data_IF_727576052130
#
_entry.id   IF_727576052130
#
_cell.length_a   1.000
_cell.length_b   1.000
_cell.length_c   1.000
_cell.angle_alpha   90.00
_cell.angle_beta   90.00
_cell.angle_gamma   90.00
#
_symmetry.space_group_name_H-M   'P 1'
#
loop_
_entity.id
_entity.type
_entity.pdbx_description
1 polymer ?
#
# COMPACT_ATOMS: atom_id res chain seq x y z
N UNK A 1 -18.21 -5.13 -9.21
CA UNK A 1 -17.98 -3.74 -9.45
C UNK A 1 -18.86 -3.48 -10.55
N UNK A 2 -19.24 -2.02 -10.46
CA UNK A 2 -19.98 -1.46 -11.50
C UNK A 2 -18.81 -0.35 -12.38
N UNK A 3 -18.95 -0.18 -13.31
CA UNK A 3 -18.11 0.75 -14.56
C UNK A 3 -18.13 2.05 -13.95
N UNK A 4 -19.39 2.17 -13.43
CA UNK A 4 -19.31 3.84 -12.50
C UNK A 4 -18.22 3.76 -10.94
N UNK A 5 -18.03 2.79 -10.53
CA UNK A 5 -17.84 3.11 -9.33
C UNK A 5 -15.69 2.78 -9.63
N UNK A 6 -15.42 2.34 -10.94
CA UNK A 6 -14.07 2.28 -11.53
C UNK A 6 -13.62 3.54 -12.21
N UNK A 7 -14.72 4.29 -12.29
CA UNK A 7 -14.25 5.85 -13.58
C UNK A 7 -14.38 6.58 -11.99
N UNK A 8 -15.12 6.65 -10.80
CA UNK A 8 -14.87 8.00 -9.80
C UNK A 8 -13.73 7.25 -9.03
N UNK A 9 -13.22 6.18 -8.91
CA UNK A 9 -11.85 5.47 -8.20
C UNK A 9 -10.48 6.28 -8.95
N UNK A 10 -10.65 5.91 -10.85
CA UNK A 10 -9.51 6.81 -11.48
C UNK A 10 -9.61 8.44 -11.23
N UNK A 11 -10.50 8.95 -11.38
CA UNK A 11 -10.77 10.21 -10.75
C UNK A 11 -10.17 10.68 -9.99
N UNK A 12 -10.27 9.86 -8.67
CA UNK A 12 -10.21 10.41 -7.17
C UNK A 12 -8.60 10.11 -7.22
N UNK A 13 -7.99 9.22 -7.74
CA UNK A 13 -6.44 8.75 -7.73
C UNK A 13 -5.49 10.10 -8.49
N UNK A 14 -6.26 10.28 -9.42
CA UNK A 14 -5.96 11.02 -10.84
C UNK A 14 -5.69 12.74 -9.62
N UNK A 15 -6.82 12.87 -8.97
CA UNK A 15 -6.53 13.98 -8.51
C UNK A 15 -5.36 14.05 -7.11
N UNK A 16 -5.87 13.00 -6.55
CA UNK A 16 -4.70 12.83 -4.95
C UNK A 16 -3.36 13.28 -5.28
N UNK A 17 -3.12 12.28 -6.63
CA UNK A 17 -1.80 12.27 -7.43
C UNK A 17 -0.92 14.10 -8.07
N UNK A 18 -2.08 14.21 -8.54
CA UNK A 18 -1.79 16.01 -8.66
C UNK A 18 -1.99 16.97 -7.57
N UNK A 19 -2.85 17.07 -6.39
CA UNK A 19 -2.44 17.73 -5.26
C UNK A 19 -1.17 17.20 -4.89
N UNK A 20 -0.46 15.89 -4.21
CA UNK A 20 0.81 15.65 -4.23
C UNK A 20 1.83 16.14 -4.93
N UNK A 21 1.84 16.46 -6.15
CA UNK A 21 2.86 16.74 -7.38
C UNK A 21 3.05 18.60 -6.67
N UNK A 22 1.71 18.65 -6.91
CA UNK A 22 1.53 20.43 -6.37
C UNK A 22 2.20 20.90 -5.42
N UNK A 23 1.73 20.27 -3.91
CA UNK A 23 2.73 20.26 -3.07
C UNK A 23 4.25 19.81 -2.86
N UNK A 24 4.75 19.01 -3.22
CA UNK A 24 5.95 18.49 -3.38
C UNK A 24 6.62 19.59 -3.90
N UNK A 25 6.42 20.07 -5.13
CA UNK A 25 7.03 21.25 -5.88
C UNK A 25 6.81 22.76 -5.41
N UNK A 26 5.89 23.23 -3.95
CA UNK A 26 5.67 24.48 -3.69
C UNK A 26 6.86 24.36 -2.16
N UNK A 27 7.33 23.04 -2.22
CA UNK A 27 8.25 22.97 -1.30
C UNK A 27 9.94 23.88 -1.32
N UNK A 28 10.32 24.98 -0.45
CA UNK A 28 11.66 25.60 -0.99
C UNK A 28 13.00 24.27 -0.92
N UNK A 29 14.05 24.85 -1.72
CA UNK A 29 15.05 23.46 -1.31
C UNK A 29 15.34 23.83 -0.04
N UNK A 30 16.34 22.72 0.89
CA UNK A 30 16.32 21.75 -0.03
C UNK A 30 15.63 20.72 -0.46
N UNK A 31 14.17 21.07 0.57
CA UNK A 31 13.37 20.02 0.54
C UNK A 31 12.82 18.99 -0.89
N UNK A 32 12.59 20.15 -1.72
CA UNK A 32 11.90 19.44 -2.67
C UNK A 32 12.58 18.68 -3.58
N UNK A 33 13.85 18.68 -3.63
CA UNK A 33 14.87 17.56 -3.88
C UNK A 33 15.15 16.74 -3.85
N UNK A 34 14.91 16.71 -2.28
CA UNK A 34 14.75 15.35 -1.23
C UNK A 34 13.83 14.56 -1.80
N UNK A 35 12.15 15.16 -1.76
CA UNK A 35 10.97 15.16 -2.04
C UNK A 35 11.00 13.82 -3.10
N UNK A 36 11.43 14.85 -4.33
CA UNK A 36 11.80 14.22 -5.86
C UNK A 36 12.73 13.16 -5.62
N UNK A 37 13.83 12.95 -5.01
CA UNK A 37 14.78 11.76 -5.23
C UNK A 37 13.98 10.98 -4.10
N UNK A 38 13.29 10.81 -3.35
CA UNK A 38 12.69 9.93 -2.59
C UNK A 38 11.46 9.27 -3.28
N UNK A 39 10.65 10.19 -4.08
CA UNK A 39 9.40 9.87 -5.07
C UNK A 39 9.93 8.75 -6.01
N UNK A 40 11.17 9.43 -7.33
CA UNK A 40 11.75 8.26 -7.80
C UNK A 40 11.88 7.13 -7.56
N UNK A 41 12.95 7.10 -6.88
CA UNK A 41 13.52 6.30 -5.74
C UNK A 41 11.98 5.17 -5.43
N UNK A 42 11.51 5.05 -4.78
CA UNK A 42 9.91 4.59 -4.56
C UNK A 42 9.21 4.05 -5.58
N UNK A 43 8.84 4.95 -6.85
CA UNK A 43 8.33 4.76 -7.76
C UNK A 43 9.41 3.51 -8.81
N UNK A 44 10.64 3.91 -9.09
CA UNK A 44 11.62 2.38 -9.36
C UNK A 44 11.71 1.25 -8.77
N UNK A 45 11.82 0.93 -7.50
CA UNK A 45 12.14 0.19 -6.75
C UNK A 45 10.93 -0.70 -6.72
N UNK A 46 9.81 -0.22 -7.06
CA UNK A 46 8.33 -0.83 -7.09
C UNK A 46 8.05 -1.16 -5.66
N UNK A 47 8.84 -0.30 -4.83
CA UNK A 47 7.95 -0.80 -3.23
C UNK A 47 6.78 0.09 -3.38
N UNK A 48 6.34 -0.23 -3.83
CA UNK A 48 4.74 0.56 -4.12
C UNK A 48 3.89 -0.44 -4.17
N UNK A 49 3.21 -0.48 -3.01
CA UNK A 49 1.49 -1.76 -2.90
C UNK A 49 1.06 -1.50 -4.53
N UNK A 50 0.45 -2.88 -3.90
CA UNK A 50 -0.31 -2.90 -5.70
C UNK A 50 -1.70 -2.29 -5.55
N UNK A 51 -2.02 -1.17 -4.10
CA UNK A 51 -2.93 -1.24 -3.61
C UNK A 51 -2.76 0.85 -4.02
N UNK A 52 -3.77 1.46 -4.81
CA UNK A 52 -3.81 2.74 -5.20
C UNK A 52 -4.14 3.59 -4.27
N UNK A 53 -5.09 2.73 -3.52
CA UNK A 53 -5.31 4.14 -1.73
C UNK A 53 -4.35 4.23 -0.92
N UNK A 54 -3.59 2.88 -0.52
CA UNK A 54 -2.37 2.89 0.42
C UNK A 54 -1.46 3.70 -0.45
N UNK A 55 -0.52 3.47 -1.73
CA UNK A 55 -0.21 4.63 -2.08
C UNK A 55 -0.35 5.99 -1.98
N UNK A 56 -1.34 6.60 -2.47
CA UNK A 56 -1.82 7.91 -2.06
C UNK A 56 -1.78 8.49 -0.46
N UNK A 57 -2.26 7.48 0.31
CA UNK A 57 -1.75 7.83 1.67
C UNK A 57 -0.33 8.26 1.84
N UNK A 58 0.31 7.10 1.54
CA UNK A 58 2.07 7.24 1.47
C UNK A 58 2.61 8.04 1.28
N UNK A 59 2.18 8.94 -0.11
CA UNK A 59 2.71 10.23 -0.65
C UNK A 59 1.99 11.23 -0.21
N UNK A 60 1.22 11.54 0.27
CA UNK A 60 0.34 12.63 1.10
C UNK A 60 1.11 12.36 2.46
N UNK A 61 1.18 11.88 3.35
CA UNK A 61 2.36 11.44 4.23
C UNK A 61 3.41 12.02 4.42
N UNK A 62 4.31 11.42 2.98
CA UNK A 62 5.44 12.08 3.16
C UNK A 62 5.28 13.73 2.78
N UNK A 63 4.35 14.33 1.84
CA UNK A 63 3.89 15.67 1.71
C UNK A 63 4.18 15.92 3.12
N UNK A 64 3.17 15.78 3.80
CA UNK A 64 3.08 16.30 5.05
C UNK A 64 4.15 16.41 6.07
N UNK A 65 4.70 15.22 6.33
CA UNK A 65 6.46 15.40 6.98
C UNK A 65 7.37 16.23 6.50
N UNK A 66 7.29 16.41 5.18
CA UNK A 66 8.63 17.69 4.59
C UNK A 66 8.01 19.20 4.70
N UNK A 67 6.62 19.28 4.25
CA UNK A 67 5.99 20.53 4.86
C UNK A 67 6.14 21.17 6.15
N UNK A 68 5.96 19.95 7.17
CA UNK A 68 6.13 20.30 8.31
C UNK A 68 7.83 20.66 8.61
N UNK A 69 8.22 19.91 8.20
CA UNK A 69 9.58 20.19 8.27
C UNK A 69 10.24 21.48 7.92
N UNK A 70 9.77 21.74 6.97
CA UNK A 70 10.54 22.85 5.92
C UNK A 70 9.53 23.96 6.72
N UNK A 71 8.33 23.66 7.27
CA UNK A 71 7.74 25.16 8.15
C UNK A 71 9.29 25.32 9.63
N UNK A 72 9.28 24.08 10.13
CA UNK A 72 9.98 23.90 11.35
C UNK A 72 11.55 24.12 11.03
N UNK A 73 11.80 24.72 10.04
CA UNK A 73 13.74 24.41 9.27
C UNK A 73 14.25 23.29 9.79
N UNK A 74 13.92 22.07 9.52
CA UNK A 74 14.66 21.43 10.14
C UNK A 74 15.51 20.72 8.69
N UNK A 75 16.99 20.46 8.99
CA UNK A 75 17.88 20.07 7.89
C UNK A 75 17.15 18.99 7.43
N UNK A 76 17.20 18.97 6.10
CA UNK A 76 16.79 17.56 5.41
C UNK A 76 17.76 16.12 5.62
N UNK A 77 18.81 16.68 6.38
CA UNK A 77 19.57 15.25 7.11
C UNK A 77 19.39 14.78 8.12
N UNK A 78 18.44 15.69 9.32
CA UNK A 78 18.22 15.65 10.14
C UNK A 78 16.49 14.75 10.15
N UNK A 79 15.97 14.61 8.66
CA UNK A 79 14.87 13.90 8.38
C UNK A 79 15.07 12.77 8.00
N UNK A 80 16.07 12.52 6.54
CA UNK A 80 16.23 11.52 6.00
C UNK A 80 17.48 11.10 6.51
N UNK A 81 17.84 10.72 8.01
CA UNK A 81 19.08 10.14 8.12
C UNK A 81 20.63 10.44 7.16
N UNK A 82 21.53 9.87 7.89
CA UNK A 82 22.81 9.37 6.86
C UNK A 82 22.56 8.73 6.10
N UNK A 83 21.39 7.88 5.99
CA UNK A 83 21.11 6.60 4.50
C UNK A 83 19.82 6.78 4.27
N UNK A 84 19.45 7.66 3.24
CA UNK A 84 18.42 8.13 2.50
C UNK A 84 17.62 7.00 2.21
N UNK A 85 18.17 5.57 1.96
CA UNK A 85 17.81 4.39 1.14
C UNK A 85 16.99 3.87 2.66
N UNK A 86 17.44 3.89 3.67
CA UNK A 86 16.93 3.17 5.32
C UNK A 86 16.23 3.72 5.40
N UNK A 87 16.08 4.94 5.37
CA UNK A 87 14.50 6.14 5.80
C UNK A 87 13.94 5.31 4.77
N UNK A 88 13.68 5.56 2.99
CA UNK A 88 12.98 5.00 2.75
C UNK A 88 12.29 3.68 2.59
N UNK A 89 12.98 2.76 2.98
CA UNK A 89 12.00 1.43 3.31
C UNK A 89 11.49 1.64 4.77
N UNK A 90 12.59 1.88 5.64
CA UNK A 90 11.93 2.26 7.00
C UNK A 90 10.13 2.90 7.01
N UNK A 91 10.28 4.12 5.86
CA UNK A 91 9.15 4.75 6.14
C UNK A 91 7.77 3.96 5.06
N UNK A 92 8.60 3.15 4.18
CA UNK A 92 7.65 2.03 3.20
C UNK A 92 6.89 0.81 4.26
N UNK A 93 7.82 0.47 5.09
CA UNK A 93 7.60 -0.58 6.33
C UNK A 93 6.00 -0.35 6.42
N UNK A 94 5.99 1.06 7.08
CA UNK A 94 4.74 1.20 7.48
C UNK A 94 3.46 1.07 7.19
N UNK A 95 3.29 0.86 5.76
CA UNK A 95 2.79 1.01 4.63
C UNK A 95 2.48 -0.53 4.34
N UNK A 96 3.35 -1.44 4.64
CA UNK A 96 2.99 -2.91 4.27
C UNK A 96 2.51 -3.13 4.71
N UNK A 97 2.09 -3.27 6.18
CA UNK A 97 0.88 -4.02 7.10
C UNK A 97 -0.13 -4.13 6.96
N UNK A 98 -0.66 -3.55 6.26
CA UNK A 98 -2.20 -3.27 6.07
C UNK A 98 -3.08 -4.46 5.28
N UNK A 99 -2.29 -4.83 4.12
CA UNK A 99 -2.60 -5.88 3.33
C UNK A 99 -1.93 -7.14 3.08
N UNK A 100 -0.69 -7.55 3.46
CA UNK A 100 0.23 -9.11 3.57
C UNK A 100 -0.64 -9.26 4.20
N UNK A 101 -1.04 -9.17 5.85
CA UNK A 101 -0.93 -9.59 7.22
C UNK A 101 -2.48 -10.16 6.60
N UNK A 102 -3.08 -9.22 6.50
CA UNK A 102 -5.06 -9.52 6.71
C UNK A 102 -4.96 -10.21 5.05
N UNK A 103 -4.29 -10.56 4.13
CA UNK A 103 -4.22 -11.25 2.95
C UNK A 103 -3.98 -12.83 3.21
N UNK A 104 -2.85 -13.04 4.21
CA UNK A 104 -2.36 -14.30 4.68
C UNK A 104 -3.47 -14.74 5.93
N UNK A 105 -3.51 -13.98 6.66
CA UNK A 105 -4.82 -14.59 7.99
C UNK A 105 -5.86 -14.72 6.59
N UNK A 106 -6.94 -14.08 5.92
CA UNK A 106 -7.82 -14.64 5.26
C UNK A 106 -7.57 -15.72 4.76
N UNK A 107 -6.10 -16.16 3.77
CA UNK A 107 -6.28 -17.44 3.08
C UNK A 107 -5.76 -18.49 4.28
N UNK A 108 -5.05 -18.51 5.27
CA UNK A 108 -5.49 -19.14 6.36
C UNK A 108 -7.01 -19.60 6.93
N UNK A 109 -7.89 -18.33 7.31
CA UNK A 109 -8.86 -18.68 7.51
C UNK A 109 -9.93 -19.53 6.31
N UNK A 110 -9.80 -19.23 5.33
CA UNK A 110 -10.34 -19.57 3.56
C UNK A 110 -9.90 -21.21 4.01
N UNK A 111 -8.43 -21.80 4.38
CA UNK A 111 -7.84 -22.62 3.73
C UNK A 111 -8.83 -23.70 4.89
N UNK A 112 -9.27 -23.37 6.40
CA UNK A 112 -9.19 -24.25 7.25
C UNK A 112 -10.71 -24.18 7.00
N UNK A 113 -11.43 -22.70 6.99
CA UNK A 113 -13.10 -23.24 6.62
C UNK A 113 -13.18 -24.38 5.57
N UNK A 114 -13.25 -24.41 4.79
CA UNK A 114 -12.83 -25.43 3.25
C UNK A 114 -12.42 -26.83 3.98
N UNK A 115 -11.51 -26.45 4.80
CA UNK A 115 -11.04 -28.48 5.94
C UNK A 115 -12.41 -28.65 6.33
N UNK A 116 -13.23 -27.98 7.04
CA UNK A 116 -14.46 -28.25 7.70
C UNK A 116 -15.68 -28.19 6.99
N UNK A 117 -15.78 -28.24 6.23
CA UNK A 117 -16.71 -28.41 4.80
C UNK A 117 -16.84 -30.54 4.79
N UNK A 118 -17.59 -30.39 5.48
CA UNK A 118 -18.11 -32.60 5.27
C UNK A 118 -18.80 -32.65 3.84
N UNK A 119 -18.46 -32.15 2.84
CA UNK A 119 -19.07 -32.94 1.75
C UNK A 119 -18.57 -32.89 0.20
N UNK A 120 -17.75 -33.88 0.05
CA UNK A 120 -17.13 -34.73 -1.22
C UNK A 120 -16.56 -35.91 -0.97
N UNK A 121 -17.18 -36.98 -1.66
CA UNK A 121 -16.69 -38.07 -1.45
C UNK A 121 -17.35 -39.45 -0.37
N UNK A 122 -18.37 -39.78 -0.50
CA UNK A 122 -19.29 -40.46 0.09
C UNK A 122 -19.17 -42.11 -0.55
N UNK A 123 -18.62 -42.69 -1.51
CA UNK A 123 -19.20 -43.71 -2.35
C UNK A 123 -20.53 -44.45 -1.81
N UNK A 124 -21.82 -44.41 -2.43
CA UNK A 124 -23.02 -45.01 -2.63
C UNK A 124 -22.55 -46.21 -2.87
N UNK A 125 -22.25 -47.44 -1.92
CA UNK A 125 -22.67 -48.76 -1.88
C UNK A 125 -24.17 -48.74 -1.62
N UNK A 126 -25.19 -48.74 -2.96
CA UNK A 126 -26.45 -49.20 -2.76
C UNK A 126 -26.49 -50.68 -3.75
N UNK A 127 -26.89 -51.80 -2.59
CA UNK A 127 -27.79 -52.90 -3.54
C UNK A 127 -27.44 -54.21 -3.32
N UNK A 128 -27.94 -54.82 -2.65
CA UNK A 128 -28.00 -56.47 -2.64
C UNK A 128 -28.39 -57.14 -1.24
N UNK A 129 -29.86 -57.10 -0.78
CA UNK A 129 -30.15 -57.83 0.35
C UNK A 129 -29.99 -59.43 0.02
N UNK A 130 -29.70 -59.68 1.28
CA UNK A 130 -30.05 -61.39 1.22
C UNK A 130 -31.42 -61.71 1.53
N UNK A 131 -32.10 -62.57 1.04
CA UNK A 131 -33.29 -63.70 0.96
C UNK A 131 -32.54 -65.14 0.68
#
# INVERSE_FOLDING_TARGET
MRFTDLAEKIIGDKRRWRAYKARAKALPEPYRTAVAAIEKYMMSAAIVSNDADVLSQMFEDLADLFEQAAADKTPVHDIVGDDPVEFVETFSANYADGNWKAKAESRLRDTFTSLDSPDADAPTTEGGDPS
#
